data_IF_756042859028
#
_entry.id   IF_756042859028
#
_cell.length_a   1.000
_cell.length_b   1.000
_cell.length_c   1.000
_cell.angle_alpha   90.00
_cell.angle_beta   90.00
_cell.angle_gamma   90.00
#
_symmetry.space_group_name_H-M   'P 1'
#
loop_
_entity.id
_entity.type
_entity.pdbx_description
1 polymer ?
#
# COMPACT_ATOMS: atom_id res chain seq x y z
N UNK A 1 6.93 19.90 3.68
CA UNK A 1 6.83 20.53 2.04
C UNK A 1 8.17 20.64 1.53
N UNK A 2 8.66 19.96 0.00
CA UNK A 2 10.02 20.69 -0.17
C UNK A 2 9.18 20.83 -1.68
N UNK A 3 9.77 21.70 -1.89
CA UNK A 3 9.40 22.43 -3.81
C UNK A 3 10.23 22.17 -4.57
N UNK A 4 10.19 21.70 -5.54
CA UNK A 4 11.02 21.42 -6.98
C UNK A 4 10.44 21.68 -7.98
N UNK A 5 11.35 22.12 -8.74
CA UNK A 5 10.98 22.33 -10.45
C UNK A 5 11.39 21.46 -11.77
N UNK A 6 10.91 21.37 -12.51
CA UNK A 6 10.98 20.41 -13.32
C UNK A 6 12.22 20.88 -13.93
N UNK A 7 13.14 20.22 -14.74
CA UNK A 7 14.12 20.48 -15.63
C UNK A 7 13.78 21.04 -17.19
N UNK A 8 14.41 21.07 -18.03
CA UNK A 8 14.20 21.54 -19.16
C UNK A 8 13.59 20.39 -20.34
N UNK A 9 14.17 18.97 -19.65
CA UNK A 9 13.79 18.03 -20.33
C UNK A 9 12.01 17.46 -19.31
N UNK A 10 11.98 18.17 -18.62
CA UNK A 10 10.41 17.41 -17.86
C UNK A 10 10.89 16.60 -16.94
N UNK A 11 12.10 16.50 -16.20
CA UNK A 11 12.41 15.89 -15.42
C UNK A 11 11.91 15.94 -13.84
N UNK A 12 11.41 15.65 -12.42
CA UNK A 12 11.85 16.22 -11.84
C UNK A 12 12.83 15.32 -10.44
N UNK A 13 13.54 16.04 -10.17
CA UNK A 13 14.64 15.33 -9.07
C UNK A 13 13.48 15.46 -8.01
N UNK A 14 14.10 14.00 -7.56
CA UNK A 14 13.64 13.19 -6.20
C UNK A 14 14.27 13.79 -5.13
N UNK A 15 14.57 14.28 -3.82
CA UNK A 15 15.24 14.68 -3.05
C UNK A 15 15.68 13.31 -2.32
N UNK A 16 17.10 13.29 -1.82
CA UNK A 16 17.74 12.32 -1.36
C UNK A 16 17.33 11.57 -0.12
N UNK A 17 16.62 12.16 0.51
CA UNK A 17 15.38 11.36 2.10
C UNK A 17 14.89 10.83 1.12
N UNK A 18 14.21 11.23 -0.04
CA UNK A 18 13.25 10.44 -0.56
C UNK A 18 13.67 8.91 -0.98
N UNK A 19 14.80 9.27 -1.72
CA UNK A 19 15.94 8.11 -2.51
C UNK A 19 16.34 6.66 -1.87
N UNK A 20 16.66 7.26 -0.65
CA UNK A 20 16.84 6.47 0.48
C UNK A 20 15.76 5.71 1.26
N UNK A 21 14.82 6.77 1.11
CA UNK A 21 13.67 5.45 1.98
C UNK A 21 13.08 4.62 0.72
N UNK A 22 12.67 5.32 -0.21
CA UNK A 22 11.63 4.76 -1.30
C UNK A 22 12.53 3.93 -2.46
N UNK A 23 13.72 3.88 -2.95
CA UNK A 23 14.73 3.86 -3.88
C UNK A 23 14.33 4.51 -5.08
N UNK A 24 14.73 4.12 -6.25
CA UNK A 24 14.86 4.56 -7.61
C UNK A 24 13.87 4.04 -8.58
N UNK A 25 13.06 3.31 -8.23
CA UNK A 25 12.01 2.55 -9.32
C UNK A 25 10.80 2.77 -8.70
N UNK A 26 10.00 4.40 -10.04
CA UNK A 26 8.26 4.60 -9.30
C UNK A 26 7.34 3.87 -10.66
N UNK A 27 6.26 3.79 -10.22
CA UNK A 27 5.02 4.17 -11.09
C UNK A 27 4.58 5.14 -10.83
N UNK A 28 4.20 5.97 -12.14
CA UNK A 28 3.67 6.95 -12.37
C UNK A 28 1.94 7.16 -12.63
N UNK A 29 1.81 7.61 -11.20
CA UNK A 29 -0.51 7.37 -11.88
C UNK A 29 -0.67 8.66 -11.49
N UNK A 30 -1.42 8.96 -12.76
CA UNK A 30 -2.04 10.11 -13.04
C UNK A 30 -4.03 10.44 -12.09
N UNK A 31 -3.82 10.90 -11.20
CA UNK A 31 -5.14 11.07 -10.52
C UNK A 31 -5.97 12.66 -10.90
N UNK A 32 -7.18 12.71 -10.55
CA UNK A 32 -7.64 13.62 -10.49
C UNK A 32 -7.30 14.66 -9.62
N UNK A 33 -6.30 15.89 -10.17
CA UNK A 33 -5.73 16.63 -9.19
C UNK A 33 -4.25 16.50 -9.12
N UNK A 34 -3.93 15.69 -9.53
CA UNK A 34 -2.42 15.40 -9.89
C UNK A 34 -1.55 14.38 -10.26
N UNK A 35 -0.41 13.84 -10.33
CA UNK A 35 0.55 12.97 -10.40
C UNK A 35 0.87 12.42 -9.05
N UNK A 36 0.99 10.92 -8.79
CA UNK A 36 1.76 10.16 -7.72
C UNK A 36 2.23 9.42 -8.19
N UNK A 37 3.71 9.39 -7.28
CA UNK A 37 4.67 8.95 -7.79
C UNK A 37 4.86 7.16 -6.57
N UNK A 38 4.28 6.37 -6.55
CA UNK A 38 4.70 5.32 -6.30
C UNK A 38 5.76 4.34 -6.48
N UNK A 39 6.50 3.70 -5.24
CA UNK A 39 7.24 3.24 -5.20
C UNK A 39 7.22 1.87 -5.58
N UNK A 40 8.37 1.14 -6.66
CA UNK A 40 8.09 0.11 -7.19
C UNK A 40 9.32 -0.71 -6.41
N UNK A 41 9.06 -1.53 -5.46
CA UNK A 41 9.81 -3.01 -4.98
C UNK A 41 10.02 -3.59 -5.96
N UNK A 42 11.36 -4.30 -5.89
CA UNK A 42 11.71 -4.69 -7.27
C UNK A 42 11.40 -6.52 -7.11
N UNK A 43 10.90 -6.60 -5.41
CA UNK A 43 9.79 -7.82 -5.42
C UNK A 43 8.48 -7.63 -4.80
N UNK A 44 7.75 -7.01 -5.82
CA UNK A 44 6.17 -7.05 -5.02
C UNK A 44 5.59 -7.56 -3.69
N UNK A 45 5.89 -8.93 -4.16
CA UNK A 45 5.41 -10.06 -3.25
C UNK A 45 5.97 -10.23 -1.82
N UNK A 46 7.27 -9.89 -1.66
CA UNK A 46 7.98 -10.27 -0.83
C UNK A 46 7.81 -9.01 -0.01
N UNK A 47 7.98 -7.56 0.03
CA UNK A 47 7.42 -6.26 0.09
C UNK A 47 6.12 -6.85 0.93
N UNK A 48 4.77 -6.98 -0.06
CA UNK A 48 3.80 -7.33 0.68
C UNK A 48 3.79 -8.52 1.96
N UNK A 49 5.00 -9.61 1.66
CA UNK A 49 4.90 -10.43 2.83
C UNK A 49 5.75 -10.18 3.77
N UNK A 50 6.39 -9.27 3.86
CA UNK A 50 7.07 -8.67 5.09
C UNK A 50 6.09 -7.71 5.61
N UNK A 51 5.11 -6.74 5.02
CA UNK A 51 4.62 -6.13 5.90
C UNK A 51 2.82 -6.35 6.34
N UNK A 52 2.56 -7.97 6.03
CA UNK A 52 1.47 -9.23 6.49
C UNK A 52 2.43 -10.25 7.30
N UNK A 53 3.16 -9.87 7.72
CA UNK A 53 4.84 -11.22 8.37
C UNK A 53 3.64 -11.19 9.99
N UNK A 54 3.05 -10.16 10.20
CA UNK A 54 3.14 -10.00 12.03
C UNK A 54 1.25 -11.16 11.66
N UNK A 55 1.07 -11.20 10.75
CA UNK A 55 -0.57 -12.45 10.33
C UNK A 55 -0.22 -13.52 10.69
N UNK A 56 0.25 -14.01 11.69
CA UNK A 56 0.52 -15.39 11.85
C UNK A 56 -1.12 -16.06 12.73
N UNK A 57 -2.00 -15.65 11.63
CA UNK A 57 -3.28 -16.93 11.94
C UNK A 57 -3.78 -17.65 10.19
N UNK A 58 -3.22 -18.83 10.61
CA UNK A 58 -3.42 -19.70 9.56
C UNK A 58 -5.23 -19.36 8.79
N UNK A 59 -4.93 -19.77 7.73
CA UNK A 59 -6.51 -19.54 6.93
C UNK A 59 -7.75 -20.24 7.58
N UNK A 60 -7.33 -20.92 8.25
CA UNK A 60 -8.29 -21.43 8.76
C UNK A 60 -9.41 -21.12 10.39
N UNK A 61 -8.03 -20.47 10.84
CA UNK A 61 -9.05 -20.05 11.94
C UNK A 61 -8.90 -18.42 11.52
N UNK A 62 -8.63 -18.10 10.34
CA UNK A 62 -9.63 -16.62 10.07
C UNK A 62 -10.84 -17.04 9.74
N UNK A 63 -11.03 -18.18 8.52
CA UNK A 63 -12.31 -18.46 7.90
C UNK A 63 -13.47 -18.76 9.29
N UNK A 64 -12.84 -19.52 10.25
CA UNK A 64 -13.88 -19.90 11.38
C UNK A 64 -14.26 -18.59 12.33
N UNK A 65 -13.26 -17.88 12.26
CA UNK A 65 -13.58 -16.36 12.97
C UNK A 65 -14.31 -15.55 12.10
N UNK A 66 -14.52 -15.79 11.16
CA UNK A 66 -15.45 -15.10 10.08
C UNK A 66 -16.60 -15.33 9.85
N UNK A 67 -17.02 -17.04 10.07
CA UNK A 67 -18.03 -17.87 9.99
C UNK A 67 -18.48 -17.18 11.56
N UNK A 68 -18.20 -17.14 12.50
CA UNK A 68 -18.56 -17.21 14.10
C UNK A 68 -18.80 -15.59 13.94
N UNK A 69 -18.52 -14.69 13.28
CA UNK A 69 -18.99 -12.91 13.10
C UNK A 69 -20.04 -12.71 12.39
N UNK A 70 -20.13 -13.64 11.29
CA UNK A 70 -21.13 -13.75 10.54
C UNK A 70 -22.70 -14.47 11.43
N UNK A 71 -22.44 -15.11 11.73
CA UNK A 71 -23.58 -15.86 12.48
C UNK A 71 -24.21 -14.78 13.55
N UNK A 72 -22.55 -13.99 14.47
CA UNK A 72 -23.09 -13.39 15.64
C UNK A 72 -24.01 -12.36 15.33
N UNK A 73 -23.86 -11.79 13.95
CA UNK A 73 -24.07 -10.45 13.52
C UNK A 73 -25.58 -10.27 12.86
N UNK A 74 -25.83 -11.97 12.82
CA UNK A 74 -27.21 -12.33 12.24
C UNK A 74 -28.43 -12.22 13.16
N UNK A 75 -27.78 -12.23 14.64
CA UNK A 75 -28.90 -12.18 15.83
C UNK A 75 -29.46 -10.88 16.19
N UNK A 76 -29.05 -9.89 15.32
CA UNK A 76 -29.90 -8.62 15.53
C UNK A 76 -30.99 -7.70 14.97
N UNK A 77 -31.33 -8.92 13.60
CA UNK A 77 -32.04 -8.22 12.72
C UNK A 77 -34.24 -8.81 12.38
N UNK A 78 -34.25 -8.89 13.75
CA UNK A 78 -35.22 -9.49 13.92
C UNK A 78 -36.34 -8.77 15.04
N UNK A 79 -36.85 -7.19 14.86
CA UNK A 79 -37.85 -6.73 15.19
C UNK A 79 -37.99 -5.65 14.29
#
# INVERSE_FOLDING_TARGET
MSDVMLDDRGRLALPSDVRERDGDRYHVVQLPGGVTLVPRADDPLEALRDEFSDVEKPADELRDKGREAAVNNSGSGSR
#
